data_IF_634303071657
#
_entry.id   IF_634303071657
#
_cell.length_a   1.000
_cell.length_b   1.000
_cell.length_c   1.000
_cell.angle_alpha   90.00
_cell.angle_beta   90.00
_cell.angle_gamma   90.00
#
_symmetry.space_group_name_H-M   'P 1'
#
loop_
_entity.id
_entity.type
_entity.pdbx_description
1 polymer ?
#
# COMPACT_ATOMS: atom_id res chain seq x y z
N UNK A 1 13.46 2.74 -8.88
CA UNK A 1 12.40 3.27 -9.12
C UNK A 1 12.08 2.25 -10.23
N UNK A 2 12.54 1.99 -11.47
CA UNK A 2 12.07 0.74 -12.47
C UNK A 2 12.24 -0.81 -11.33
N UNK A 3 12.77 -1.17 -10.57
CA UNK A 3 12.54 -2.33 -9.28
C UNK A 3 11.03 -2.34 -8.89
N UNK A 4 10.69 -1.19 -8.84
CA UNK A 4 9.25 -1.49 -8.33
C UNK A 4 8.72 -1.68 -9.17
N UNK A 5 8.49 -1.06 -10.41
CA UNK A 5 7.75 -1.03 -11.40
C UNK A 5 7.52 -3.10 -11.94
N UNK A 6 8.49 -2.94 -12.23
CA UNK A 6 9.00 -4.62 -12.56
C UNK A 6 8.47 -5.60 -11.30
N UNK A 7 8.54 -5.36 -10.06
CA UNK A 7 8.24 -6.40 -9.04
C UNK A 7 7.00 -6.02 -9.35
N UNK A 8 5.91 -4.80 -9.21
CA UNK A 8 4.35 -5.20 -9.38
C UNK A 8 4.21 -5.74 -10.61
N UNK A 9 4.63 -5.85 -11.66
CA UNK A 9 4.59 -6.84 -13.07
C UNK A 9 4.67 -7.95 -13.17
N UNK A 10 5.60 -8.37 -12.04
CA UNK A 10 5.69 -10.13 -11.89
C UNK A 10 4.59 -10.41 -11.20
N UNK A 11 4.17 -9.50 -10.08
CA UNK A 11 2.54 -10.17 -9.30
C UNK A 11 1.64 -9.96 -9.67
N UNK A 12 1.76 -8.60 -10.68
CA UNK A 12 0.16 -8.62 -11.10
C UNK A 12 -0.62 -8.83 -12.41
N UNK A 13 1.00 -9.20 -13.24
CA UNK A 13 0.92 -9.59 -14.68
C UNK A 13 0.36 -8.30 -15.57
N UNK A 14 0.53 -7.28 -14.91
CA UNK A 14 0.09 -6.11 -15.81
C UNK A 14 1.15 -4.99 -15.91
N UNK A 15 1.57 -4.36 -16.72
CA UNK A 15 2.50 -3.56 -17.01
C UNK A 15 1.85 -2.25 -16.93
N UNK A 16 2.30 -1.47 -15.91
CA UNK A 16 1.83 -0.15 -15.61
C UNK A 16 2.67 1.29 -15.62
N UNK A 17 3.39 1.11 -17.03
CA UNK A 17 4.61 2.33 -16.80
C UNK A 17 3.90 3.48 -16.01
N UNK A 18 2.97 4.43 -16.99
CA UNK A 18 2.26 5.28 -16.68
C UNK A 18 2.25 6.00 -15.44
N UNK A 19 1.61 4.78 -14.47
CA UNK A 19 1.39 4.40 -13.70
C UNK A 19 2.39 5.20 -12.56
N UNK A 20 3.46 4.07 -12.49
CA UNK A 20 3.93 4.13 -11.73
C UNK A 20 5.27 5.52 -12.13
N UNK A 21 5.47 5.88 -13.17
CA UNK A 21 5.91 7.16 -13.40
C UNK A 21 5.27 8.42 -12.89
N UNK A 22 4.07 8.55 -12.07
CA UNK A 22 3.31 9.61 -11.84
C UNK A 22 3.30 9.28 -10.60
N UNK A 23 3.48 7.83 -10.10
CA UNK A 23 3.70 7.92 -8.46
C UNK A 23 5.08 7.87 -7.90
N UNK A 24 5.91 8.04 -9.04
CA UNK A 24 7.13 8.62 -8.26
C UNK A 24 7.19 10.08 -8.41
N UNK A 25 6.94 10.64 -9.37
CA UNK A 25 6.69 12.13 -9.10
C UNK A 25 5.69 12.60 -7.78
N UNK A 26 4.84 11.70 -7.40
CA UNK A 26 3.73 12.58 -6.17
C UNK A 26 4.42 11.98 -5.20
N UNK A 27 5.04 10.83 -5.00
CA UNK A 27 5.12 10.29 -3.83
C UNK A 27 6.93 9.61 -3.28
N UNK A 28 7.61 10.50 -4.67
CA UNK A 28 8.57 9.56 -3.94
C UNK A 28 9.74 10.87 -3.43
N UNK A 29 9.05 11.86 -3.47
CA UNK A 29 9.51 13.30 -2.55
C UNK A 29 9.40 13.06 -1.03
N UNK A 30 10.12 13.63 -0.50
CA UNK A 30 9.49 13.11 1.24
C UNK A 30 8.56 14.95 1.49
N UNK A 31 7.05 14.13 1.25
CA UNK A 31 6.06 15.17 1.42
C UNK A 31 5.25 14.62 3.19
N UNK A 32 4.82 15.46 3.66
CA UNK A 32 4.46 14.73 5.05
C UNK A 32 2.72 14.68 4.27
N UNK A 33 2.02 13.26 5.24
CA UNK A 33 1.21 12.30 4.91
C UNK A 33 1.41 11.80 3.70
N UNK A 34 2.70 11.66 2.84
CA UNK A 34 2.81 10.85 1.81
C UNK A 34 4.03 10.04 2.43
N UNK A 35 3.92 8.67 2.00
CA UNK A 35 4.68 7.39 2.39
C UNK A 35 4.67 6.30 1.30
N UNK A 36 5.87 6.37 0.66
CA UNK A 36 6.64 5.09 -0.39
C UNK A 36 8.09 4.53 0.82
N UNK A 37 7.38 3.49 1.31
CA UNK A 37 8.44 2.80 1.58
C UNK A 37 8.97 1.68 1.44
N UNK A 38 10.18 0.95 0.83
CA UNK A 38 10.26 0.16 0.29
C UNK A 38 11.57 -0.99 1.22
N UNK A 39 11.68 -2.20 1.00
CA UNK A 39 12.67 -3.25 1.75
C UNK A 39 13.54 -3.75 0.68
N UNK A 40 14.51 -4.15 1.20
CA UNK A 40 15.88 -4.39 0.48
C UNK A 40 16.79 -5.11 1.16
N UNK A 41 17.38 -6.45 0.45
CA UNK A 41 18.01 -7.36 1.43
C UNK A 41 19.15 -6.99 1.28
N UNK A 42 20.45 -7.10 2.10
CA UNK A 42 22.06 -7.11 1.55
C UNK A 42 22.69 -7.17 0.74
N UNK A 43 21.81 -7.31 -0.57
CA UNK A 43 22.34 -6.76 -1.94
C UNK A 43 21.70 -5.94 -2.65
N UNK A 44 20.89 -5.11 -1.67
CA UNK A 44 20.61 -4.17 -2.40
C UNK A 44 19.02 -4.29 -3.64
N UNK A 45 18.86 -5.66 -3.05
CA UNK A 45 17.56 -6.22 -4.30
C UNK A 45 16.39 -6.04 -3.42
N UNK A 46 15.21 -5.52 -4.09
CA UNK A 46 14.07 -5.12 -3.59
C UNK A 46 12.69 -6.27 -3.35
N UNK A 47 12.84 -6.43 -1.86
CA UNK A 47 11.67 -7.71 -1.49
C UNK A 47 10.51 -6.74 -1.36
N UNK A 48 10.24 -6.01 -1.36
CA UNK A 48 8.99 -5.18 -1.30
C UNK A 48 8.68 -3.85 -1.11
N UNK A 49 7.40 -3.67 -1.48
CA UNK A 49 6.86 -1.80 -0.81
C UNK A 49 5.78 -1.86 -0.29
N UNK A 50 5.54 -0.62 0.13
CA UNK A 50 4.20 -0.21 0.73
C UNK A 50 4.22 1.10 0.40
N UNK A 51 2.59 1.64 0.08
CA UNK A 51 2.76 3.29 -0.49
C UNK A 51 1.27 3.87 0.32
N UNK A 52 1.03 4.66 1.00
CA UNK A 52 0.01 5.10 1.60
C UNK A 52 0.10 6.92 1.85
N UNK A 53 -0.56 7.19 2.16
CA UNK A 53 -0.92 8.74 2.17
C UNK A 53 -2.08 8.55 3.30
N UNK A 54 -2.20 10.04 4.10
CA UNK A 54 -3.35 10.52 4.73
C UNK A 54 -3.57 11.42 4.17
N UNK A 55 -5.47 10.63 4.32
CA UNK A 55 -6.70 11.21 3.84
C UNK A 55 -7.88 11.78 4.69
N UNK A 56 -8.45 12.96 5.13
CA UNK A 56 -8.96 14.15 5.72
C UNK A 56 -9.90 14.15 5.18
N UNK A 57 -11.17 14.06 6.09
CA UNK A 57 -12.89 14.94 5.90
C UNK A 57 -13.53 14.15 5.14
N UNK A 58 -12.61 13.19 3.97
CA UNK A 58 -13.92 12.16 3.11
C UNK A 58 -14.30 11.48 3.66
N UNK A 59 -15.78 11.66 3.30
CA UNK A 59 -16.73 11.29 3.95
C UNK A 59 -17.19 11.52 5.36
N UNK A 60 -16.62 12.75 5.94
CA UNK A 60 -16.49 13.40 6.93
C UNK A 60 -15.97 12.36 7.93
N UNK A 61 -15.38 11.76 7.75
CA UNK A 61 -13.97 10.77 7.98
C UNK A 61 -12.47 11.76 8.52
N UNK A 62 -12.90 12.13 10.25
CA UNK A 62 -11.48 12.21 10.37
C UNK A 62 -10.24 11.89 9.72
N UNK A 63 -9.15 12.52 10.14
CA UNK A 63 -7.56 12.11 9.13
C UNK A 63 -7.47 10.60 9.32
N UNK A 64 -7.31 9.61 8.64
CA UNK A 64 -6.85 8.03 8.60
C UNK A 64 -5.77 8.36 7.74
N UNK A 65 -4.85 7.48 8.04
CA UNK A 65 -3.95 6.52 6.56
C UNK A 65 -4.33 5.60 5.41
N UNK A 66 -3.96 5.79 4.49
CA UNK A 66 -4.58 4.68 3.35
C UNK A 66 -3.50 4.18 2.78
N UNK A 67 -3.27 2.73 3.14
CA UNK A 67 -2.55 1.98 2.08
C UNK A 67 -3.12 1.53 1.26
N UNK A 68 -2.62 2.19 -0.22
CA UNK A 68 -3.60 1.38 -1.82
C UNK A 68 -2.29 0.71 -2.06
N UNK A 69 -1.11 0.77 -1.77
CA UNK A 69 -0.69 -0.18 -2.84
C UNK A 69 1.02 -1.42 -1.57
N UNK A 70 0.73 -2.17 -2.19
CA UNK A 70 1.35 -3.29 -1.14
C UNK A 70 1.88 -4.46 -2.19
N UNK A 71 3.30 -4.56 -2.26
CA UNK A 71 3.96 -5.90 -3.06
C UNK A 71 4.77 -6.97 -2.38
N UNK A 72 4.92 -7.64 -1.81
CA UNK A 72 6.46 -8.69 -1.88
C UNK A 72 6.98 -9.52 -2.33
N UNK A 73 8.08 -9.54 -2.92
CA UNK A 73 8.40 -10.51 -3.41
C UNK A 73 8.45 -11.82 -3.02
N UNK A 74 8.03 -13.12 -3.41
CA UNK A 74 8.17 -14.55 -3.50
C UNK A 74 8.97 -14.80 -2.28
N UNK A 75 10.39 -14.22 -2.58
CA UNK A 75 11.16 -14.54 -1.64
C UNK A 75 11.24 -14.13 -0.32
N UNK A 76 10.57 -12.91 -0.03
CA UNK A 76 10.13 -12.03 1.21
C UNK A 76 8.88 -12.43 2.04
N UNK A 77 8.11 -13.28 1.34
CA UNK A 77 6.44 -12.89 2.09
C UNK A 77 6.70 -14.07 3.48
N UNK A 78 7.92 -14.90 3.06
CA UNK A 78 8.17 -16.01 4.46
C UNK A 78 9.10 -15.32 5.82
N UNK A 79 9.57 -14.12 5.50
CA UNK A 79 10.51 -13.30 5.78
C UNK A 79 10.02 -12.35 6.98
N UNK A 80 8.65 -12.57 6.65
CA UNK A 80 8.00 -11.69 7.43
C UNK A 80 8.12 -9.99 6.91
N UNK A 81 8.32 -9.39 5.68
CA UNK A 81 8.73 -8.35 5.09
C UNK A 81 7.11 -7.57 4.93
N UNK A 82 6.71 -8.16 4.98
CA UNK A 82 4.81 -7.59 4.66
C UNK A 82 4.70 -6.99 5.68
N UNK A 83 4.60 -7.52 7.14
CA UNK A 83 4.42 -7.07 8.25
C UNK A 83 5.17 -6.25 8.28
N UNK A 84 6.69 -6.32 8.55
CA UNK A 84 7.64 -5.23 8.86
C UNK A 84 7.10 -3.92 8.03
N UNK A 85 6.94 -3.87 6.81
CA UNK A 85 6.14 -2.99 5.60
C UNK A 85 5.36 -2.26 6.06
N UNK A 86 4.02 -2.84 6.72
CA UNK A 86 2.95 -2.33 7.45
C UNK A 86 3.52 -1.60 8.64
N UNK A 87 4.06 -2.29 9.38
CA UNK A 87 4.26 -1.79 10.76
C UNK A 87 4.79 -0.25 10.52
N UNK A 88 5.89 -0.28 9.53
CA UNK A 88 6.89 0.70 9.17
C UNK A 88 5.99 1.93 8.63
N UNK A 89 5.03 1.56 7.67
CA UNK A 89 3.86 2.64 7.32
C UNK A 89 2.75 3.13 8.17
N UNK A 90 2.31 2.50 9.41
CA UNK A 90 1.78 2.29 10.42
C UNK A 90 2.55 3.44 11.46
N UNK A 91 3.91 3.14 11.63
CA UNK A 91 4.45 4.27 12.55
C UNK A 91 5.16 5.71 12.14
N UNK A 92 5.02 5.72 10.38
CA UNK A 92 4.76 6.85 9.91
C UNK A 92 3.52 7.36 10.09
N UNK A 93 1.99 7.35 9.98
CA UNK A 93 1.27 7.76 10.22
C UNK A 93 1.00 8.18 11.97
N UNK A 94 0.99 7.46 12.54
CA UNK A 94 1.33 7.57 13.76
C UNK A 94 2.01 8.91 14.46
N UNK A 95 2.84 9.44 13.90
CA UNK A 95 4.16 10.32 14.02
C UNK A 95 3.72 11.85 13.09
N UNK A 96 2.00 11.71 12.92
CA UNK A 96 2.28 12.80 11.90
C UNK A 96 0.45 12.86 12.47
N UNK A 97 0.03 12.25 13.67
CA UNK A 97 -1.10 12.13 14.79
C UNK A 97 -2.22 11.47 13.79
N UNK A 98 -2.10 10.05 13.16
CA UNK A 98 -2.58 9.85 12.58
C UNK A 98 -2.99 8.24 13.26
N UNK A 99 -4.30 7.98 13.83
CA UNK A 99 -4.59 6.93 14.39
C UNK A 99 -5.71 5.33 14.05
N UNK A 100 -5.92 5.81 12.89
CA UNK A 100 -6.92 5.12 12.22
C UNK A 100 -5.88 4.46 10.67
N UNK A 101 -5.77 3.51 10.26
CA UNK A 101 -5.28 2.87 8.86
C UNK A 101 -6.53 1.99 8.35
N UNK A 102 -6.49 2.53 6.30
CA UNK A 102 -7.88 1.89 6.05
C UNK A 102 -7.08 1.29 4.59
N UNK A 103 -7.70 0.12 4.14
CA UNK A 103 -7.12 0.03 2.85
C UNK A 103 -8.63 -0.41 1.87
N UNK A 104 -8.20 -1.04 1.23
CA UNK A 104 -9.04 -1.98 -0.06
C UNK A 104 -8.81 -2.98 -0.77
N UNK A 105 -9.30 -3.99 -0.34
CA UNK A 105 -9.44 -5.26 -0.95
C UNK A 105 -10.06 -6.02 -1.46
N UNK A 106 -9.53 -6.51 -2.91
CA UNK A 106 -10.75 -7.33 -3.65
C UNK A 106 -11.02 -8.69 -2.64
N UNK A 107 -11.90 -8.91 -2.88
CA UNK A 107 -12.79 -10.24 -2.24
C UNK A 107 -11.86 -11.60 -2.66
N UNK A 108 -11.52 -11.16 -3.79
CA UNK A 108 -10.98 -12.18 -4.73
C UNK A 108 -9.81 -12.85 -4.48
N UNK A 109 -9.02 -11.55 -3.79
CA UNK A 109 -7.94 -11.67 -3.35
C UNK A 109 -7.13 -12.33 -2.21
N UNK A 110 -7.29 -13.68 -1.65
CA UNK A 110 -7.62 -14.34 -0.90
C UNK A 110 -6.06 -13.96 0.06
N UNK A 111 -4.89 -14.16 -0.91
CA UNK A 111 -3.71 -13.89 0.08
C UNK A 111 -3.85 -12.72 0.58
N UNK A 112 -4.01 -11.50 -0.05
CA UNK A 112 -3.75 -9.84 0.48
C UNK A 112 -4.58 -9.89 1.26
N UNK A 113 -6.04 -10.45 1.15
CA UNK A 113 -7.00 -10.50 2.54
C UNK A 113 -6.49 -10.93 3.59
N UNK A 114 -5.98 -12.54 3.96
CA UNK A 114 -5.45 -13.00 4.39
C UNK A 114 -4.49 -12.18 5.29
N UNK A 115 -3.60 -11.67 4.43
CA UNK A 115 -2.71 -11.16 5.27
C UNK A 115 -3.07 -9.87 5.87
N UNK A 116 -4.05 -8.73 5.42
CA UNK A 116 -4.28 -7.57 6.24
C UNK A 116 -4.90 -8.16 7.60
N UNK A 117 -5.74 -9.38 7.27
CA UNK A 117 -6.39 -9.41 8.30
C UNK A 117 -5.57 -9.91 9.42
N UNK A 118 -4.81 -10.34 9.44
CA UNK A 118 -3.34 -11.21 10.19
C UNK A 118 -2.45 -9.80 10.60
N UNK A 119 -2.69 -8.39 10.14
CA UNK A 119 -2.53 -7.29 10.94
C UNK A 119 -3.57 -6.91 11.85
N UNK A 120 -4.27 -7.46 12.53
CA UNK A 120 -5.87 -6.90 12.66
C UNK A 120 -6.65 -5.88 11.97
N UNK A 121 -6.59 -5.76 10.62
CA UNK A 121 -7.51 -5.14 10.25
C UNK A 121 -8.88 -6.12 10.20
N UNK A 122 -10.10 -5.41 10.31
CA UNK A 122 -11.25 -5.59 9.74
C UNK A 122 -12.58 -4.92 9.15
N UNK A 123 -13.12 -5.57 8.54
CA UNK A 123 -14.35 -5.00 7.64
C UNK A 123 -14.89 -3.49 8.49
N UNK A 124 -14.48 -2.23 8.10
CA UNK A 124 -15.24 -1.01 8.54
C UNK A 124 -16.94 -1.01 8.21
N UNK A 125 -17.22 -0.28 8.55
CA UNK A 125 -18.91 0.09 8.51
C UNK A 125 -18.88 1.18 7.27
N UNK A 126 -18.09 1.48 6.29
CA UNK A 126 -18.18 2.11 5.25
C UNK A 126 -18.10 1.22 3.75
N UNK A 127 -18.22 1.02 2.82
CA UNK A 127 -18.64 0.06 1.82
C UNK A 127 -18.58 1.07 0.48
N UNK A 128 -17.77 0.04 -0.29
CA UNK A 128 -17.11 0.85 -1.58
C UNK A 128 -18.49 0.40 -2.86
N UNK A 129 -19.30 1.03 -3.25
CA UNK A 129 -19.97 1.36 -4.21
C UNK A 129 -19.52 1.77 -5.26
N UNK A 130 -19.91 0.51 -6.98
CA UNK A 130 -19.39 0.93 -8.09
C UNK A 130 -20.48 0.76 -9.15
N UNK A 131 -20.37 1.60 -10.03
CA UNK A 131 -21.49 1.45 -11.56
C UNK A 131 -20.43 1.46 -12.60
N UNK A 132 -20.89 0.86 -13.76
CA UNK A 132 -20.25 1.08 -15.33
C UNK A 132 -20.55 2.01 -15.68
N UNK A 133 -20.13 3.12 -16.35
CA UNK A 133 -20.38 4.26 -17.36
C UNK A 133 -20.89 3.76 -18.98
N UNK A 134 -21.95 3.93 -19.80
CA UNK A 134 -21.77 3.97 -20.49
C UNK A 134 -20.83 4.88 -21.23
N UNK A 135 -20.09 4.71 -22.67
CA UNK A 135 -19.11 5.41 -23.35
C UNK A 135 -19.66 6.26 -24.11
#
# INVERSE_FOLDING_TARGET
MSAVADLDQRISGIAKHDYWQDVFERYGGRRKGRFFLMAEDGNKKLLGYIMGEVRAWEFDSPPCGWVFGINVDSDGRLGGIGTALFQAICDGFRKVGVHTVRTTVSRKNELVMSFFRSQGMMASHYIQLETELDP
#
